data_IF_943858903288
#
_entry.id   IF_943858903288
#
_cell.length_a   1.000
_cell.length_b   1.000
_cell.length_c   1.000
_cell.angle_alpha   90.00
_cell.angle_beta   90.00
_cell.angle_gamma   90.00
#
_symmetry.space_group_name_H-M   'P 1'
#
loop_
_entity.id
_entity.type
_entity.pdbx_description
1 polymer ?
#
# COMPACT_ATOMS: atom_id res chain seq x y z
N UNK A 1 5.24 -7.94 7.64
CA UNK A 1 6.08 -6.47 7.60
C UNK A 1 7.58 -6.95 8.19
N UNK A 2 8.38 -5.82 7.86
CA UNK A 2 10.20 -6.09 7.71
C UNK A 2 10.16 -5.14 8.67
N UNK A 3 11.97 -4.46 9.37
CA UNK A 3 11.96 -3.37 9.56
C UNK A 3 11.84 -3.09 10.78
N UNK A 4 11.05 -4.30 11.53
CA UNK A 4 10.57 -4.23 12.89
C UNK A 4 11.21 -3.82 14.03
N UNK A 5 11.38 -3.49 14.98
CA UNK A 5 11.98 -2.94 16.34
C UNK A 5 12.68 -4.16 17.31
N UNK A 6 14.14 -4.34 16.95
CA UNK A 6 14.37 -5.59 17.38
C UNK A 6 14.38 -6.79 16.69
N UNK A 7 13.92 -6.33 15.08
CA UNK A 7 14.29 -7.60 14.14
C UNK A 7 15.83 -7.79 14.02
N UNK A 8 15.55 -9.23 14.13
CA UNK A 8 16.95 -9.31 13.48
C UNK A 8 17.31 -10.03 12.06
N UNK A 9 18.04 -10.38 11.57
CA UNK A 9 18.37 -11.17 10.23
C UNK A 9 17.90 -12.66 10.62
N UNK A 10 17.88 -13.22 11.13
CA UNK A 10 17.74 -14.58 11.39
C UNK A 10 16.25 -14.45 12.05
N UNK A 11 15.41 -13.72 12.36
CA UNK A 11 14.01 -13.70 12.71
C UNK A 11 13.27 -13.37 11.15
N UNK A 12 13.72 -12.75 10.35
CA UNK A 12 13.69 -12.38 9.25
C UNK A 12 13.30 -13.53 7.99
N UNK A 13 15.09 -14.31 8.06
CA UNK A 13 14.70 -15.52 7.48
C UNK A 13 13.72 -16.63 8.25
N UNK A 14 13.18 -16.24 9.46
CA UNK A 14 12.61 -17.61 10.39
C UNK A 14 11.24 -17.25 9.65
N UNK A 15 10.66 -15.78 9.45
CA UNK A 15 9.93 -15.09 9.48
C UNK A 15 9.38 -15.85 7.71
N UNK A 16 10.14 -15.62 6.85
CA UNK A 16 9.90 -15.56 5.13
C UNK A 16 9.91 -17.11 4.99
N UNK A 17 10.37 -18.64 5.80
CA UNK A 17 10.48 -19.75 5.85
C UNK A 17 9.33 -20.12 5.90
N UNK A 18 8.68 -19.56 7.22
CA UNK A 18 7.25 -20.36 7.55
C UNK A 18 6.25 -19.53 6.61
N UNK A 19 6.57 -18.18 6.53
CA UNK A 19 5.44 -17.28 5.48
C UNK A 19 4.99 -18.50 4.03
N UNK A 20 6.67 -18.39 3.61
CA UNK A 20 6.38 -19.62 2.20
C UNK A 20 5.74 -21.13 2.61
N UNK A 21 6.00 -21.79 3.60
CA UNK A 21 5.37 -23.05 4.17
C UNK A 21 3.89 -22.97 4.17
N UNK A 22 3.69 -21.81 4.08
CA UNK A 22 1.91 -21.59 4.50
C UNK A 22 1.68 -21.56 2.77
N UNK A 23 2.08 -21.27 2.11
CA UNK A 23 1.61 -21.72 0.34
C UNK A 23 0.84 -20.47 -0.15
N UNK A 24 0.77 -18.84 0.66
CA UNK A 24 -0.40 -18.29 0.16
C UNK A 24 -0.39 -17.83 -1.18
N UNK A 25 -1.10 -17.08 -2.07
CA UNK A 25 -1.21 -16.92 -3.44
C UNK A 25 -0.70 -15.61 -3.38
N UNK A 26 -1.00 -14.72 -2.61
CA UNK A 26 -0.17 -13.07 -2.72
C UNK A 26 -0.20 -12.58 -1.30
N UNK A 27 1.05 -12.17 -1.79
CA UNK A 27 1.80 -11.87 -0.06
C UNK A 27 2.55 -10.33 -0.35
N UNK A 28 1.53 -9.22 0.44
CA UNK A 28 1.98 -8.12 1.15
C UNK A 28 3.51 -7.74 2.49
N UNK A 29 4.15 -7.05 2.03
CA UNK A 29 5.56 -7.02 2.32
C UNK A 29 5.88 -5.72 2.81
N UNK A 30 5.70 -5.14 3.37
CA UNK A 30 5.72 -3.36 3.50
C UNK A 30 6.61 -3.05 4.95
N UNK A 31 7.80 -2.23 4.91
CA UNK A 31 8.81 -1.74 5.83
C UNK A 31 7.93 -1.28 7.07
N UNK A 32 8.25 -1.48 8.45
CA UNK A 32 7.58 -0.19 9.32
C UNK A 32 8.00 1.23 8.81
N UNK A 33 6.47 1.94 8.74
CA UNK A 33 6.49 3.53 8.71
C UNK A 33 6.25 4.14 10.33
N UNK A 34 7.02 5.13 10.77
CA UNK A 34 6.90 5.58 12.12
C UNK A 34 5.93 6.83 11.90
N UNK A 35 4.61 6.69 11.34
CA UNK A 35 3.79 7.95 11.70
C UNK A 35 3.80 8.40 12.56
N UNK A 36 3.43 10.00 12.91
CA UNK A 36 2.93 10.93 13.75
C UNK A 36 1.74 10.34 14.44
N UNK A 37 1.79 10.57 15.63
CA UNK A 37 0.67 10.33 15.85
C UNK A 37 -0.02 9.25 16.78
N UNK A 38 1.53 8.01 15.94
CA UNK A 38 1.17 6.72 16.65
C UNK A 38 1.55 6.18 17.74
N UNK A 39 1.27 5.43 18.59
CA UNK A 39 1.97 5.07 19.79
C UNK A 39 3.61 4.64 19.40
N UNK A 40 4.42 3.86 18.51
CA UNK A 40 5.20 3.98 18.05
C UNK A 40 5.87 4.70 17.62
N UNK A 41 5.48 6.04 16.88
CA UNK A 41 6.47 7.48 16.91
C UNK A 41 6.47 7.95 18.18
N UNK A 42 5.46 7.58 19.07
CA UNK A 42 5.68 8.29 20.90
C UNK A 42 7.04 7.29 21.39
N UNK A 43 6.88 6.25 21.28
CA UNK A 43 7.68 5.57 21.79
C UNK A 43 9.63 5.52 21.14
N UNK A 44 9.46 5.52 20.22
CA UNK A 44 10.88 5.93 19.24
C UNK A 44 10.96 7.40 19.22
N UNK A 45 10.39 8.53 19.97
CA UNK A 45 10.86 9.95 20.29
C UNK A 45 11.26 9.74 21.84
N UNK A 46 10.89 8.92 22.87
CA UNK A 46 11.00 8.52 24.02
C UNK A 46 12.33 7.89 24.21
N UNK A 47 13.19 7.45 22.96
CA UNK A 47 14.07 6.41 23.00
C UNK A 47 14.14 4.70 23.20
N UNK A 48 12.45 4.38 24.02
CA UNK A 48 12.13 2.90 23.82
C UNK A 48 12.12 2.46 22.63
N UNK A 49 11.98 2.71 21.74
CA UNK A 49 11.91 1.76 20.17
C UNK A 49 13.52 2.84 19.75
N UNK A 50 13.87 2.09 18.66
CA UNK A 50 14.87 2.69 17.52
C UNK A 50 14.67 2.37 16.61
N UNK A 51 14.54 3.19 15.45
CA UNK A 51 14.53 2.45 13.90
C UNK A 51 15.56 1.94 13.46
N UNK A 52 15.75 1.14 12.67
CA UNK A 52 16.46 -0.01 11.54
C UNK A 52 17.03 1.03 10.79
N UNK A 53 18.43 0.48 10.96
CA UNK A 53 19.49 1.11 10.10
C UNK A 53 19.19 1.06 8.86
N UNK A 54 19.19 2.26 8.08
CA UNK A 54 18.23 2.41 6.33
C UNK A 54 19.19 1.34 5.48
N UNK A 55 20.49 0.80 6.04
CA UNK A 55 21.50 0.34 5.00
C UNK A 55 21.26 -1.28 4.93
N UNK A 56 20.52 -1.30 6.68
CA UNK A 56 19.92 -2.72 7.08
C UNK A 56 18.86 -3.09 6.44
N UNK A 57 18.25 -2.24 6.68
CA UNK A 57 16.88 -1.63 6.08
C UNK A 57 16.46 -2.33 4.45
N UNK A 58 17.34 -1.76 3.78
CA UNK A 58 17.35 -1.98 2.55
C UNK A 58 18.04 -3.26 1.93
N UNK A 59 18.79 -4.07 3.02
CA UNK A 59 19.55 -5.34 2.90
C UNK A 59 18.45 -6.27 3.20
N UNK A 60 17.83 -6.26 4.11
CA UNK A 60 16.36 -7.02 4.48
C UNK A 60 15.75 -7.01 2.89
N UNK A 61 14.62 -5.79 2.33
CA UNK A 61 14.22 -5.59 1.30
C UNK A 61 14.50 -6.57 -0.10
N UNK A 62 15.99 -5.87 -0.64
CA UNK A 62 16.98 -7.17 -1.44
C UNK A 62 16.63 -8.56 -1.04
N UNK A 63 17.00 -8.81 0.12
CA UNK A 63 16.88 -10.14 0.61
C UNK A 63 15.16 -10.89 -0.03
N UNK A 64 14.78 -9.83 1.08
CA UNK A 64 13.16 -10.35 0.96
C UNK A 64 12.81 -10.91 -0.73
N UNK A 65 13.30 -9.70 -1.71
CA UNK A 65 12.88 -9.90 -3.15
C UNK A 65 13.92 -11.32 -3.50
N UNK A 66 14.88 -11.43 -3.37
CA UNK A 66 15.23 -12.28 -3.87
C UNK A 66 15.14 -13.90 -3.55
N UNK A 67 14.72 -13.93 -2.18
CA UNK A 67 14.42 -15.06 -1.32
C UNK A 67 13.12 -15.22 -2.09
N UNK A 68 11.48 -14.52 -2.41
CA UNK A 68 10.15 -14.81 -2.45
C UNK A 68 10.16 -15.16 -3.70
N UNK A 69 11.50 -14.29 -4.96
CA UNK A 69 11.46 -15.01 -6.43
C UNK A 69 12.06 -16.60 -6.60
N UNK A 70 12.67 -17.19 -5.32
CA UNK A 70 13.45 -17.93 -5.44
C UNK A 70 12.10 -19.62 -5.28
N UNK A 71 11.19 -18.75 -4.31
CA UNK A 71 9.90 -19.87 -4.11
C UNK A 71 9.05 -19.31 -5.26
N UNK A 72 9.24 -19.15 -6.67
CA UNK A 72 8.20 -18.66 -7.65
C UNK A 72 6.90 -17.72 -6.85
N UNK A 73 7.55 -16.80 -6.40
CA UNK A 73 6.65 -15.24 -6.74
C UNK A 73 7.21 -14.62 -7.11
N UNK A 74 6.24 -13.56 -7.76
CA UNK A 74 6.15 -12.57 -8.95
C UNK A 74 6.18 -11.42 -8.18
N UNK A 75 7.63 -10.48 -8.16
CA UNK A 75 7.17 -8.88 -7.61
C UNK A 75 6.55 -8.28 -8.32
N UNK A 76 5.41 -8.37 -8.26
CA UNK A 76 4.50 -7.65 -9.60
C UNK A 76 4.80 -6.02 -9.44
N UNK A 77 4.83 -5.13 -8.29
CA UNK A 77 4.71 -3.93 -7.70
C UNK A 77 5.68 -4.01 -6.33
N UNK A 78 5.63 -2.75 -6.41
CA UNK A 78 6.87 -2.43 -4.96
C UNK A 78 6.67 -3.12 -3.23
N UNK A 79 5.58 -3.65 -2.93
CA UNK A 79 5.49 -4.13 -1.99
C UNK A 79 4.91 -5.33 -1.97
N UNK A 80 4.10 -5.87 -2.91
CA UNK A 80 3.28 -6.50 -3.22
C UNK A 80 4.16 -8.33 -4.23
N UNK A 81 3.80 -9.54 -3.89
CA UNK A 81 4.36 -10.39 -4.52
C UNK A 81 2.88 -11.62 -4.67
N UNK A 82 3.43 -12.14 -5.60
CA UNK A 82 2.11 -13.41 -6.50
C UNK A 82 3.04 -14.41 -6.85
N UNK A 83 2.11 -15.25 -6.72
CA UNK A 83 1.90 -16.27 -8.05
C UNK A 83 1.49 -15.71 -9.30
N UNK A 84 1.88 -16.40 -10.32
CA UNK A 84 1.17 -15.97 -11.61
C UNK A 84 -0.71 -16.01 -11.55
N UNK A 85 -0.67 -14.89 -11.97
CA UNK A 85 -2.55 -14.66 -12.03
C UNK A 85 -3.40 -14.79 -10.69
N UNK A 86 -2.66 -14.38 -9.24
CA UNK A 86 -3.17 -14.21 -8.30
C UNK A 86 -2.22 -12.79 -7.78
N UNK A 87 -1.92 -11.72 -8.77
CA UNK A 87 -2.02 -10.07 -9.03
C UNK A 87 -3.18 -9.43 -8.01
N UNK A 88 -2.85 -8.66 -6.89
CA UNK A 88 -4.07 -7.64 -6.57
C UNK A 88 -4.68 -6.84 -7.42
N UNK A 89 -6.15 -7.53 -8.17
CA UNK A 89 -7.10 -6.81 -9.12
C UNK A 89 -7.11 -5.35 -8.16
N UNK A 90 -7.09 -5.00 -7.14
CA UNK A 90 -7.78 -4.08 -5.89
C UNK A 90 -6.27 -3.10 -5.95
N UNK A 91 -5.18 -3.84 -5.99
CA UNK A 91 -4.09 -2.60 -6.03
C UNK A 91 -3.47 -2.44 -7.21
N UNK A 92 -3.58 -3.14 -8.32
CA UNK A 92 -3.54 -2.82 -9.55
C UNK A 92 -4.21 -1.71 -10.25
N UNK A 93 -5.90 -1.39 -9.53
CA UNK A 93 -6.03 -0.56 -10.07
C UNK A 93 -5.83 0.90 -9.68
N UNK A 94 -5.46 0.83 -8.73
CA UNK A 94 -4.60 2.09 -8.24
C UNK A 94 -3.35 2.88 -8.79
N UNK A 95 -3.21 1.66 -9.45
CA UNK A 95 -1.65 1.65 -9.53
C UNK A 95 -1.50 2.15 -11.34
N UNK A 96 -2.44 1.38 -12.06
CA UNK A 96 -2.86 1.45 -13.52
C UNK A 96 -3.92 2.80 -13.74
N UNK A 97 -4.06 3.97 -12.38
CA UNK A 97 -4.53 4.92 -12.71
C UNK A 97 -5.75 4.83 -13.11
N UNK A 98 -6.63 3.27 -12.93
CA UNK A 98 -7.94 3.44 -13.10
C UNK A 98 -9.07 3.62 -12.27
N UNK A 99 -9.72 4.07 -13.41
CA UNK A 99 -11.17 4.19 -12.26
C UNK A 99 -11.72 3.04 -11.22
N UNK A 100 -12.59 3.19 -10.38
CA UNK A 100 -12.96 2.77 -9.06
C UNK A 100 -13.85 3.22 -8.36
N UNK A 101 -14.16 2.27 -7.69
CA UNK A 101 -16.23 3.01 -7.18
C UNK A 101 -15.48 2.96 -5.52
N UNK A 102 -15.75 4.13 -4.61
CA UNK A 102 -15.38 3.84 -3.03
C UNK A 102 -16.78 3.89 -2.46
N UNK A 103 -16.84 2.63 -1.43
CA UNK A 103 -18.13 3.00 -1.21
C UNK A 103 -18.09 3.08 0.22
N UNK A 104 -18.37 3.29 1.42
CA UNK A 104 -18.03 3.04 2.65
C UNK A 104 -17.69 4.49 3.64
N UNK A 105 -17.66 4.45 5.06
CA UNK A 105 -16.71 5.73 5.68
C UNK A 105 -15.57 5.62 5.38
N UNK A 106 -15.31 7.12 4.63
CA UNK A 106 -14.06 7.18 4.73
C UNK A 106 -13.30 6.73 3.73
N UNK A 107 -13.93 6.36 2.68
CA UNK A 107 -13.56 5.66 1.75
C UNK A 107 -13.60 6.58 0.23
N UNK A 108 -12.26 6.33 -0.62
CA UNK A 108 -11.51 7.25 -1.41
C UNK A 108 -12.08 6.52 -2.68
N UNK A 109 -12.46 7.10 -3.69
CA UNK A 109 -13.14 6.83 -5.27
C UNK A 109 -12.59 7.55 -6.53
N UNK A 110 -12.39 7.23 -7.59
CA UNK A 110 -11.64 7.66 -8.67
C UNK A 110 -12.95 6.91 -9.64
N UNK A 111 -13.94 8.24 -10.53
CA UNK A 111 -14.61 7.85 -11.84
C UNK A 111 -14.81 9.04 -12.74
N UNK A 112 -14.70 8.85 -13.60
CA UNK A 112 -14.31 9.05 -14.68
C UNK A 112 -13.40 10.32 -14.60
N UNK A 113 -13.42 11.49 -14.58
CA UNK A 113 -12.33 12.74 -13.87
C UNK A 113 -12.40 12.86 -12.86
N UNK A 114 -13.22 12.44 -11.84
CA UNK A 114 -13.65 12.86 -10.52
C UNK A 114 -12.99 12.08 -9.49
N UNK A 115 -11.83 12.54 -8.73
CA UNK A 115 -11.36 11.86 -7.53
C UNK A 115 -12.09 12.53 -6.38
N UNK A 116 -12.71 11.29 -5.52
CA UNK A 116 -13.61 11.79 -4.10
C UNK A 116 -13.30 11.27 -2.99
N UNK A 117 -13.90 11.84 -2.17
CA UNK A 117 -13.75 11.24 -0.70
C UNK A 117 -14.79 11.11 0.49
N UNK A 118 -15.67 10.11 0.96
CA UNK A 118 -16.33 9.98 1.87
C UNK A 118 -15.90 10.70 2.88
N UNK A 119 -16.65 11.13 3.72
CA UNK A 119 -16.48 12.11 4.91
C UNK A 119 -16.22 10.73 5.95
N UNK A 120 -15.18 11.55 6.88
CA UNK A 120 -14.41 10.03 8.04
C UNK A 120 -15.45 10.47 9.03
N UNK A 121 -16.07 11.54 9.56
CA UNK A 121 -16.99 11.09 10.68
C UNK A 121 -17.98 10.66 10.32
N UNK A 122 -18.52 9.84 11.33
CA UNK A 122 -19.57 8.78 11.38
C UNK A 122 -21.07 9.24 10.72
N UNK A 123 -20.74 10.29 12.11
CA UNK A 123 -21.96 11.04 11.74
C UNK A 123 -22.46 12.05 10.49
N UNK A 124 -21.65 12.99 10.22
CA UNK A 124 -21.71 13.50 8.86
C UNK A 124 -21.84 12.56 7.91
N UNK A 125 -21.68 10.79 7.36
CA UNK A 125 -21.74 10.15 6.29
C UNK A 125 -23.10 9.95 6.81
N UNK A 126 -23.61 9.25 8.13
CA UNK A 126 -25.10 9.33 8.02
C UNK A 126 -26.23 10.51 7.57
N UNK A 127 -25.84 11.29 8.47
CA UNK A 127 -26.83 12.35 7.89
C UNK A 127 -26.46 12.68 6.56
N UNK A 128 -26.02 12.77 5.42
CA UNK A 128 -26.39 12.69 4.39
C UNK A 128 -27.14 11.71 3.65
N UNK A 129 -26.64 10.33 4.25
CA UNK A 129 -27.22 9.02 3.45
C UNK A 129 -28.69 9.35 4.21
N UNK A 130 -29.27 9.60 5.25
CA UNK A 130 -30.44 9.61 5.78
C UNK A 130 -31.03 10.64 4.62
N UNK A 131 -30.52 11.72 4.18
CA UNK A 131 -31.26 12.58 3.29
C UNK A 131 -31.36 12.09 1.54
N UNK A 132 -30.40 10.77 1.15
CA UNK A 132 -30.67 10.28 0.50
C UNK A 132 -29.37 11.54 -0.08
N UNK A 133 -28.36 11.67 0.41
CA UNK A 133 -27.47 12.76 -0.38
C UNK A 133 -26.17 11.62 -0.19
N UNK A 134 -25.29 11.67 -1.07
CA UNK A 134 -23.70 11.02 -1.61
C UNK A 134 -23.20 11.63 -0.25
N UNK A 135 -22.56 10.55 0.58
CA UNK A 135 -21.92 11.29 1.86
C UNK A 135 -20.28 11.96 1.35
N UNK A 136 -20.15 12.24 0.10
CA UNK A 136 -18.73 13.10 -0.43
C UNK A 136 -18.36 14.04 0.42
N UNK A 137 -17.53 14.08 0.92
CA UNK A 137 -16.94 15.38 1.92
C UNK A 137 -15.78 15.92 0.86
N UNK A 138 -14.95 15.43 0.34
CA UNK A 138 -13.79 15.90 -0.69
C UNK A 138 -14.46 15.39 -2.27
N UNK A 139 -13.60 16.67 -3.16
CA UNK A 139 -13.89 15.93 -4.81
C UNK A 139 -12.88 16.83 -5.81
N UNK A 140 -12.29 16.45 -6.25
CA UNK A 140 -11.33 17.13 -7.33
C UNK A 140 -11.59 16.73 -8.41
N UNK A 141 -11.63 17.47 -9.38
CA UNK A 141 -11.93 17.05 -11.04
C UNK A 141 -10.59 17.64 -11.51
N UNK A 142 -10.33 16.37 -11.99
CA UNK A 142 -9.39 16.48 -13.11
C UNK A 142 -8.92 16.69 -14.56
N UNK A 143 -8.09 17.65 -14.82
CA UNK A 143 -7.75 17.59 -16.11
C UNK A 143 -7.06 16.95 -16.87
N UNK A 144 -6.93 16.99 -18.06
CA UNK A 144 -6.45 15.78 -18.58
C UNK A 144 -4.86 16.03 -18.47
N UNK A 145 -4.38 16.67 -18.11
CA UNK A 145 -3.00 17.06 -17.42
C UNK A 145 -2.63 16.48 -16.09
N UNK A 146 -3.99 16.47 -15.19
CA UNK A 146 -3.70 15.53 -13.94
C UNK A 146 -3.75 14.12 -14.20
N UNK A 147 -4.72 14.00 -14.75
CA UNK A 147 -4.57 12.24 -14.94
C UNK A 147 -3.94 11.64 -15.83
N UNK A 148 -2.79 12.64 -16.45
CA UNK A 148 -1.39 12.01 -16.57
C UNK A 148 -0.38 12.04 -15.87
N UNK A 149 0.05 13.31 -15.03
CA UNK A 149 0.55 13.19 -13.88
C UNK A 149 0.12 11.96 -12.90
N UNK A 150 -1.10 11.66 -12.19
CA UNK A 150 -1.38 10.68 -11.56
C UNK A 150 -1.19 9.36 -12.08
N UNK A 151 -1.21 9.08 -13.74
CA UNK A 151 -0.45 8.01 -14.43
C UNK A 151 0.82 7.87 -14.01
N UNK A 152 1.20 8.75 -14.06
CA UNK A 152 3.22 8.74 -13.55
C UNK A 152 3.27 8.45 -11.97
N UNK A 153 2.38 9.22 -11.59
CA UNK A 153 2.99 9.02 -9.91
C UNK A 153 2.72 7.40 -9.24
N UNK A 154 1.48 7.08 -9.40
CA UNK A 154 1.26 5.76 -9.32
C UNK A 154 1.92 4.24 -10.07
N UNK A 155 2.11 4.49 -11.53
CA UNK A 155 2.34 3.88 -12.45
C UNK A 155 3.88 3.17 -12.26
N UNK A 156 4.45 4.38 -11.76
CA UNK A 156 5.77 3.65 -11.48
C UNK A 156 5.44 2.56 -10.12
N UNK A 157 4.96 2.70 -9.31
CA UNK A 157 5.02 1.03 -8.21
C UNK A 157 4.87 -0.03 -9.19
N UNK A 158 4.54 -0.19 -10.28
CA UNK A 158 4.12 -1.83 -11.04
C UNK A 158 5.95 -1.69 -11.41
N UNK A 159 6.30 -3.28 -11.54
CA UNK A 159 7.72 -3.62 -12.02
C UNK A 159 7.30 -4.10 -12.97
N UNK A 160 6.34 -5.01 -13.72
CA UNK A 160 5.60 -5.50 -14.73
C UNK A 160 5.06 -4.61 -16.21
N UNK A 161 5.10 -3.18 -15.66
CA UNK A 161 4.92 -2.36 -16.68
C UNK A 161 6.08 -1.68 -17.12
N UNK A 162 6.25 -1.23 -18.44
CA UNK A 162 7.21 0.24 -18.70
C UNK A 162 5.84 1.20 -18.78
N UNK A 163 6.17 2.17 -17.78
CA UNK A 163 5.67 3.57 -17.87
C UNK A 163 6.65 4.09 -18.47
N UNK A 164 6.55 4.99 -19.90
CA UNK A 164 7.07 6.08 -20.28
C UNK A 164 6.48 7.97 -20.14
N UNK A 165 7.10 8.58 -19.56
CA UNK A 165 6.74 10.17 -19.45
C UNK A 165 6.34 10.67 -20.79
#
# INVERSE_FOLDING_TARGET
MFSLPNQTWAMLQNDLEKLVNLNPNHISIYSLIWEEGTKFFRDLKSGKLKETDNDLEASMYEYIIEFLKSKDYIHYEISNFSKKGFESSHNSIYWENKNYLGVGLSAAGYLDNVRYKNFFNLKDYYNNLDKNILPIDEKEILTQEDIEQYRYLVGFRLLNKIIVP
#
